data_IF_301067191600
#
_entry.id   IF_301067191600
#
_cell.length_a   1.000
_cell.length_b   1.000
_cell.length_c   1.000
_cell.angle_alpha   90.00
_cell.angle_beta   90.00
_cell.angle_gamma   90.00
#
_symmetry.space_group_name_H-M   'P 1'
#
loop_
_entity.id
_entity.type
_entity.pdbx_description
1 polymer ?
#
# COMPACT_ATOMS: atom_id res chain seq x y z
N UNK A 1 21.19 10.47 -20.17
CA UNK A 1 20.39 9.52 -18.53
C UNK A 1 19.33 9.94 -18.57
N UNK A 2 17.88 9.44 -18.84
CA UNK A 2 16.65 9.66 -18.06
C UNK A 2 16.87 10.14 -16.36
N UNK A 3 15.94 11.18 -16.25
CA UNK A 3 15.83 11.53 -14.58
C UNK A 3 14.64 12.26 -14.28
N UNK A 4 14.27 11.73 -13.06
CA UNK A 4 12.80 12.34 -12.25
C UNK A 4 13.51 13.34 -11.40
N UNK A 5 13.63 14.86 -11.55
CA UNK A 5 14.08 15.59 -10.30
C UNK A 5 13.25 15.25 -9.38
N UNK A 6 12.79 15.60 -8.11
CA UNK A 6 11.83 15.92 -7.29
C UNK A 6 11.65 17.22 -6.85
N UNK A 7 10.71 18.07 -7.48
CA UNK A 7 10.47 19.55 -7.10
C UNK A 7 9.67 19.66 -5.78
N UNK A 8 8.79 18.76 -5.44
CA UNK A 8 8.13 19.03 -4.09
C UNK A 8 8.12 17.35 -3.88
N UNK A 9 8.66 16.71 -2.35
CA UNK A 9 8.18 15.34 -2.37
C UNK A 9 6.95 15.01 -1.87
N UNK A 10 6.13 15.83 -1.75
CA UNK A 10 4.52 15.42 -1.63
C UNK A 10 4.34 15.12 0.30
N UNK A 11 3.50 14.18 0.46
CA UNK A 11 2.87 13.83 1.35
C UNK A 11 3.55 12.10 1.75
N UNK A 12 4.15 11.56 2.68
CA UNK A 12 4.37 10.27 2.76
C UNK A 12 4.82 9.67 1.62
N UNK A 13 5.89 10.63 0.94
CA UNK A 13 5.94 9.90 -0.88
C UNK A 13 7.25 8.90 -0.34
N UNK A 14 7.16 7.78 -0.98
CA UNK A 14 8.35 6.51 -0.32
C UNK A 14 8.41 6.09 -2.24
N UNK A 15 9.13 5.35 -2.36
CA UNK A 15 9.50 4.58 -3.90
C UNK A 15 9.22 3.02 -3.21
N UNK A 16 8.14 2.58 -4.20
CA UNK A 16 7.74 1.12 -4.10
C UNK A 16 7.81 0.51 -5.00
N UNK A 17 8.19 -1.00 -4.61
CA UNK A 17 7.99 -2.18 -5.80
C UNK A 17 7.40 -3.51 -5.23
N UNK A 18 7.39 -4.44 -5.72
CA UNK A 18 6.37 -5.93 -5.55
C UNK A 18 7.15 -6.16 -4.07
N UNK A 19 7.91 -5.80 -3.07
CA UNK A 19 8.34 -5.52 -1.87
C UNK A 19 9.60 -6.66 -1.58
N UNK A 20 10.20 -6.94 -0.65
CA UNK A 20 11.02 -8.40 0.18
C UNK A 20 10.89 -9.00 0.29
N UNK A 21 10.61 -10.58 -0.13
CA UNK A 21 10.24 -11.73 0.26
C UNK A 21 11.03 -12.73 1.02
N UNK A 22 10.56 -13.65 2.22
CA UNK A 22 11.42 -14.63 2.29
C UNK A 22 12.18 -14.12 3.48
N UNK A 23 12.64 -12.76 4.38
CA UNK A 23 13.11 -12.46 5.36
C UNK A 23 12.58 -12.37 6.45
N UNK A 24 11.07 -12.84 6.83
CA UNK A 24 10.51 -12.11 7.62
C UNK A 24 10.85 -13.18 9.25
N UNK A 25 11.66 -13.98 8.94
CA UNK A 25 12.40 -15.15 9.69
C UNK A 25 13.71 -14.30 10.56
N UNK A 26 14.04 -13.63 9.34
CA UNK A 26 15.26 -12.40 10.29
C UNK A 26 14.80 -11.74 10.35
N UNK A 27 13.24 -10.92 10.98
CA UNK A 27 12.57 -9.60 11.60
C UNK A 27 12.45 -8.61 10.22
N UNK A 28 12.93 -8.88 8.86
CA UNK A 28 12.71 -7.78 8.16
C UNK A 28 11.28 -8.37 7.40
N UNK A 29 10.16 -6.93 7.63
CA UNK A 29 9.02 -6.98 6.69
C UNK A 29 8.69 -6.86 5.01
N UNK A 30 8.17 -7.05 4.78
CA UNK A 30 7.92 -7.64 3.32
C UNK A 30 7.56 -5.95 2.34
N UNK A 31 7.22 -5.12 3.49
CA UNK A 31 6.94 -3.76 2.47
C UNK A 31 6.38 -4.12 1.27
N UNK A 32 6.18 -3.21 0.41
CA UNK A 32 5.80 -2.83 -1.17
C UNK A 32 4.64 -1.92 -1.38
N UNK A 33 4.18 -1.60 -2.58
CA UNK A 33 3.26 -0.80 -2.27
C UNK A 33 1.85 -1.34 -1.92
N UNK A 34 1.31 -0.66 -1.30
CA UNK A 34 -0.44 -0.85 -0.75
C UNK A 34 -0.91 -1.31 -1.23
N UNK A 35 -1.28 -0.71 -2.27
CA UNK A 35 -2.02 -1.50 -3.38
C UNK A 35 -1.27 -1.62 -4.54
N UNK A 36 -1.28 -3.04 -4.48
CA UNK A 36 -0.56 -3.88 -5.51
C UNK A 36 -1.04 -3.55 -6.91
N UNK A 37 -2.58 -3.90 -7.33
CA UNK A 37 -3.46 -3.07 -8.69
C UNK A 37 -2.74 -1.80 -8.68
N UNK A 38 -3.04 -1.16 -8.21
CA UNK A 38 -2.77 0.46 -8.69
C UNK A 38 -0.89 0.45 -8.78
N UNK A 39 -0.37 -0.59 -8.69
CA UNK A 39 1.10 -0.19 -9.43
C UNK A 39 1.27 -0.80 -10.22
N UNK A 40 0.58 -2.09 -10.42
CA UNK A 40 0.45 -3.33 -11.35
C UNK A 40 -0.06 -2.43 -12.94
N UNK A 41 -1.09 -1.69 -12.28
CA UNK A 41 -1.87 -0.80 -13.49
C UNK A 41 -0.89 0.34 -13.94
N UNK A 42 -0.27 1.03 -13.41
CA UNK A 42 0.95 2.03 -13.63
C UNK A 42 1.74 1.60 -14.30
N UNK A 43 2.35 0.42 -13.80
CA UNK A 43 3.81 -0.21 -14.70
C UNK A 43 3.05 -1.08 -15.99
N UNK A 44 1.95 -1.39 -15.78
CA UNK A 44 0.83 -2.03 -17.29
C UNK A 44 0.79 -0.44 -18.46
N UNK A 45 0.63 0.44 -17.91
CA UNK A 45 0.25 1.63 -18.65
C UNK A 45 1.75 1.97 -19.57
N UNK A 46 3.17 2.19 -18.46
CA UNK A 46 4.40 2.36 -19.63
C UNK A 46 4.94 0.93 -19.69
N UNK A 47 4.59 0.22 -19.70
CA UNK A 47 5.11 -1.24 -20.55
C UNK A 47 6.13 -1.79 -19.33
N UNK A 48 6.41 -1.66 -17.74
CA UNK A 48 7.11 -2.22 -17.23
C UNK A 48 6.84 -3.38 -17.04
N UNK A 49 7.59 -3.70 -16.38
CA UNK A 49 7.35 -5.20 -15.35
C UNK A 49 6.39 -4.99 -14.37
N UNK A 50 5.28 -5.61 -13.60
CA UNK A 50 4.48 -5.24 -13.03
C UNK A 50 4.64 -4.97 -11.10
N UNK A 51 5.77 -5.43 -11.30
CA UNK A 51 6.69 -5.22 -10.08
C UNK A 51 7.80 -3.93 -10.08
N UNK A 52 8.06 -3.52 -10.94
CA UNK A 52 9.18 -2.54 -10.97
C UNK A 52 8.81 -1.33 -10.36
N UNK A 53 9.64 -0.43 -10.17
CA UNK A 53 9.85 0.58 -8.95
C UNK A 53 8.85 1.96 -9.12
N UNK A 54 7.66 2.14 -8.70
CA UNK A 54 7.07 3.17 -8.84
C UNK A 54 7.82 4.40 -7.67
N UNK A 55 6.64 5.43 -7.44
CA UNK A 55 6.65 6.23 -6.39
C UNK A 55 4.92 6.33 -6.06
N UNK A 56 5.25 5.97 -4.47
CA UNK A 56 3.75 5.69 -4.28
C UNK A 56 3.60 7.13 -2.76
N UNK A 57 2.64 8.04 -2.88
CA UNK A 57 2.54 9.67 -2.14
C UNK A 57 0.66 9.39 -1.67
N UNK A 58 0.79 9.98 -0.32
CA UNK A 58 -0.47 10.64 0.38
C UNK A 58 -1.02 12.09 -0.71
N UNK A 59 -0.16 11.90 -2.12
CA UNK A 59 -0.24 13.44 -2.38
C UNK A 59 0.52 14.71 -2.46
N UNK A 60 0.30 15.59 -3.32
CA UNK A 60 1.53 16.85 -3.47
C UNK A 60 3.04 16.87 -4.05
N UNK A 61 3.55 15.48 -4.58
CA UNK A 61 4.38 15.52 -5.22
C UNK A 61 4.51 15.78 -6.20
N UNK A 62 5.72 16.34 -6.80
CA UNK A 62 6.34 17.19 -7.78
C UNK A 62 6.95 17.03 -8.58
N UNK A 63 7.46 16.43 -9.68
CA UNK A 63 8.98 15.87 -10.31
C UNK A 63 9.10 16.74 -11.55
N UNK A 64 9.89 17.10 -11.81
CA UNK A 64 10.44 17.66 -13.34
C UNK A 64 11.03 16.34 -13.81
N UNK A 65 10.78 15.93 -15.75
CA UNK A 65 11.43 15.51 -16.29
C UNK A 65 13.05 15.92 -16.51
N UNK A 66 13.89 15.02 -16.06
CA UNK A 66 15.42 15.27 -16.81
C UNK A 66 15.75 14.76 -18.30
N UNK A 67 15.19 14.95 -18.74
CA UNK A 67 15.22 14.33 -20.38
C UNK A 67 13.82 13.96 -20.61
N UNK A 68 13.62 13.15 -21.89
CA UNK A 68 12.06 12.70 -22.42
C UNK A 68 12.17 11.65 -21.96
N UNK A 69 10.81 11.11 -21.29
CA UNK A 69 10.33 9.55 -21.06
C UNK A 69 8.94 9.72 -21.14
N UNK A 70 8.26 8.13 -20.54
CA UNK A 70 6.83 7.67 -20.64
C UNK A 70 6.34 7.91 -19.53
N UNK A 71 5.47 8.59 -18.40
CA UNK A 71 4.70 8.34 -17.23
C UNK A 71 3.49 7.91 -17.69
N UNK A 72 2.92 6.94 -16.20
CA UNK A 72 1.51 7.22 -15.75
C UNK A 72 1.22 7.19 -14.58
N UNK A 73 0.18 7.98 -14.18
CA UNK A 73 -0.61 7.67 -13.05
C UNK A 73 -1.52 7.51 -12.36
N UNK A 74 -1.99 7.30 -11.41
CA UNK A 74 -2.69 6.53 -10.69
C UNK A 74 -4.14 7.73 -10.88
N UNK A 75 -3.90 8.55 -11.08
CA UNK A 75 -5.39 9.76 -10.93
C UNK A 75 -5.70 9.44 -12.22
N UNK A 76 -4.68 9.68 -13.48
CA UNK A 76 -4.81 9.77 -15.01
C UNK A 76 -5.28 8.43 -15.91
N UNK A 77 -4.66 7.52 -15.23
CA UNK A 77 -4.90 5.83 -15.63
C UNK A 77 -4.43 5.97 -17.39
N UNK A 78 -3.44 6.61 -17.95
CA UNK A 78 -3.17 6.86 -19.50
C UNK A 78 -1.89 7.26 -19.41
N UNK A 79 -1.26 6.74 -20.55
CA UNK A 79 0.33 6.68 -20.56
C UNK A 79 0.65 8.16 -21.01
N UNK A 80 1.60 8.98 -20.84
CA UNK A 80 1.75 10.82 -21.06
C UNK A 80 3.24 9.99 -22.09
N UNK A 81 3.55 10.74 -22.72
CA UNK A 81 5.06 11.11 -22.78
C UNK A 81 5.55 13.07 -22.48
N UNK A 82 6.71 12.86 -21.89
CA UNK A 82 7.35 14.30 -21.43
C UNK A 82 8.31 14.04 -21.94
N UNK A 83 8.73 15.56 -22.01
CA UNK A 83 9.80 15.81 -22.30
C UNK A 83 11.07 16.79 -21.16
N UNK A 84 12.32 16.78 -21.74
CA UNK A 84 12.66 17.75 -20.94
C UNK A 84 12.41 18.79 -20.15
N UNK A 85 12.49 19.38 -18.72
CA UNK A 85 11.83 20.26 -17.71
C UNK A 85 10.18 20.11 -17.98
N UNK A 86 9.34 18.97 -18.09
CA UNK A 86 8.15 19.08 -17.82
C UNK A 86 7.98 18.26 -16.84
N UNK A 87 6.80 18.96 -15.75
CA UNK A 87 6.35 18.98 -14.81
C UNK A 87 5.43 17.88 -14.70
N UNK A 88 5.00 17.05 -13.91
CA UNK A 88 4.35 15.54 -13.22
C UNK A 88 4.14 15.66 -11.70
N UNK A 89 2.53 16.27 -11.42
CA UNK A 89 1.79 16.28 -10.30
C UNK A 89 1.09 15.09 -10.69
N UNK A 90 1.53 14.32 -9.27
CA UNK A 90 0.93 12.96 -8.88
C UNK A 90 0.23 13.78 -7.59
N UNK A 91 -0.72 13.54 -7.99
CA UNK A 91 -2.33 13.39 -6.01
C UNK A 91 -2.71 11.71 -6.17
N UNK A 92 -3.59 11.42 -5.37
CA UNK A 92 -4.68 10.28 -5.41
C UNK A 92 -5.77 10.37 -6.43
N UNK A 93 -6.27 9.53 -7.11
CA UNK A 93 -6.80 9.43 -7.61
C UNK A 93 -8.72 10.14 -6.48
N UNK A 94 -9.87 10.45 -7.20
CA UNK A 94 -10.53 10.84 -5.81
C UNK A 94 -11.59 9.88 -5.73
N UNK A 95 -11.45 10.57 -3.88
CA UNK A 95 -11.61 8.91 -3.18
C UNK A 95 -10.79 8.25 -2.60
N UNK A 96 -9.39 8.13 -3.39
CA UNK A 96 -8.56 7.16 -2.62
C UNK A 96 -7.35 8.33 -1.98
N UNK A 97 -6.61 7.32 -1.36
CA UNK A 97 -5.39 7.82 -0.16
C UNK A 97 -4.27 7.97 -0.71
N UNK A 98 -3.79 7.18 -1.58
CA UNK A 98 -2.35 6.64 -2.15
C UNK A 98 -2.60 6.93 -3.76
N UNK A 99 -1.72 7.96 -3.71
CA UNK A 99 -0.91 7.87 -5.39
C UNK A 99 -0.37 6.89 -5.86
N UNK A 100 -0.07 7.08 -7.23
CA UNK A 100 1.27 6.43 -7.72
C UNK A 100 1.37 7.32 -9.52
N UNK A 101 3.10 6.62 -9.30
CA UNK A 101 3.87 6.87 -10.56
C UNK A 101 4.48 6.26 -10.88
N UNK A 102 3.96 5.87 -12.36
CA UNK A 102 5.33 5.14 -12.82
C UNK A 102 6.11 5.25 -13.93
N UNK A 103 7.30 4.95 -14.48
CA UNK A 103 7.90 5.86 -15.38
C UNK A 103 8.49 4.71 -16.32
N UNK A 104 8.42 5.00 -17.95
CA UNK A 104 9.21 3.69 -18.52
C UNK A 104 10.66 3.13 -17.80
N UNK A 105 10.81 1.91 -17.41
CA UNK A 105 12.48 1.90 -16.73
C UNK A 105 12.52 1.62 -15.79
N UNK A 106 11.20 2.15 -14.86
CA UNK A 106 11.22 1.67 -13.75
C UNK A 106 12.12 3.25 -12.62
N UNK A 107 12.03 3.34 -11.39
CA UNK A 107 12.82 3.99 -10.74
C UNK A 107 13.96 3.37 -10.45
N UNK A 108 15.16 3.26 -10.75
CA UNK A 108 16.30 2.82 -10.99
C UNK A 108 17.25 2.91 -9.91
N UNK A 109 16.94 2.91 -8.70
CA UNK A 109 17.25 2.81 -7.20
C UNK A 109 18.07 1.67 -7.23
N UNK A 110 18.96 1.38 -6.10
CA UNK A 110 19.67 0.20 -5.90
C UNK A 110 18.61 -0.42 -4.83
N UNK A 111 19.06 -1.69 -5.08
CA UNK A 111 18.12 -2.82 -4.38
C UNK A 111 18.77 -2.72 -2.80
N UNK A 112 17.74 -3.11 -1.78
CA UNK A 112 18.25 -3.65 -0.63
C UNK A 112 17.08 -4.91 -0.22
N UNK A 113 18.06 -5.87 0.02
CA UNK A 113 17.62 -7.00 0.53
C UNK A 113 16.62 -7.66 -1.02
N UNK A 114 17.09 -7.20 -2.03
CA UNK A 114 16.37 -7.60 -3.42
C UNK A 114 14.90 -6.85 -3.88
N UNK A 115 14.92 -5.84 -2.82
CA UNK A 115 13.55 -4.86 -3.53
C UNK A 115 14.12 -3.71 -3.45
N UNK A 116 13.80 -2.50 -4.27
CA UNK A 116 13.46 -0.88 -3.96
C UNK A 116 12.52 -0.31 -2.91
N UNK A 117 11.56 -1.35 -2.37
CA UNK A 117 10.72 -0.41 -1.50
C UNK A 117 11.57 0.04 -0.30
N UNK A 118 10.87 1.46 0.26
CA UNK A 118 11.14 1.68 1.60
C UNK A 118 10.37 0.96 2.42
N UNK A 119 10.59 0.56 3.70
CA UNK A 119 9.97 0.46 4.45
C UNK A 119 10.02 1.53 5.42
N UNK A 120 8.82 2.07 5.75
CA UNK A 120 8.48 3.55 7.02
C UNK A 120 8.83 2.72 8.81
N UNK A 121 8.44 1.64 8.74
CA UNK A 121 8.76 0.98 10.10
C UNK A 121 10.18 0.76 10.32
N UNK A 122 10.77 0.49 10.00
CA UNK A 122 12.19 -0.20 9.82
C UNK A 122 13.67 0.97 9.39
N UNK A 123 13.35 1.16 8.46
CA UNK A 123 14.10 2.18 7.42
C UNK A 123 14.94 1.82 6.57
N UNK A 124 14.37 0.52 6.33
CA UNK A 124 15.03 -0.71 4.97
C UNK A 124 14.55 -0.33 3.81
N UNK A 125 15.42 0.14 2.98
CA UNK A 125 15.68 0.65 1.36
C UNK A 125 15.73 1.90 0.80
N UNK A 126 15.68 2.59 0.07
CA UNK A 126 16.09 3.70 -0.03
C UNK A 126 15.63 5.07 0.74
N UNK A 127 16.23 5.82 0.77
CA UNK A 127 15.98 7.22 1.72
C UNK A 127 14.43 7.80 1.48
N UNK A 128 13.71 8.36 2.68
CA UNK A 128 12.48 9.56 1.92
C UNK A 128 13.12 10.18 1.02
N UNK A 129 12.31 10.56 -0.26
CA UNK A 129 12.32 11.83 -0.88
C UNK A 129 12.48 12.92 -0.46
N UNK A 130 13.72 13.78 -1.10
CA UNK A 130 13.68 15.10 -0.60
C UNK A 130 13.69 16.29 -1.59
N UNK A 131 13.41 17.70 -1.92
CA UNK A 131 13.40 18.66 -3.02
C UNK A 131 15.05 18.79 -3.32
N UNK A 132 15.06 18.84 -4.84
CA UNK A 132 16.55 18.35 -5.64
C UNK A 132 17.09 17.03 -5.61
N UNK A 133 16.32 16.03 -4.72
CA UNK A 133 16.79 15.09 -4.92
C UNK A 133 16.52 14.17 -6.99
N UNK A 134 17.55 14.32 -7.36
CA UNK A 134 17.38 13.04 -8.72
C UNK A 134 17.31 11.79 -8.25
N UNK A 135 16.13 11.38 -9.22
CA UNK A 135 15.93 9.55 -9.24
C UNK A 135 16.10 9.32 -10.45
N UNK A 136 17.22 7.98 -11.13
CA UNK A 136 17.64 7.40 -11.98
C UNK A 136 16.41 6.95 -12.57
N UNK A 137 16.31 7.18 -13.94
CA UNK A 137 15.36 5.98 -14.30
C UNK A 137 16.22 4.56 -14.89
N UNK A 138 15.45 3.86 -15.16
CA UNK A 138 15.88 2.50 -15.58
C UNK A 138 16.06 2.74 -16.98
N UNK A 139 17.09 1.71 -18.01
CA UNK A 139 16.94 1.19 -19.68
C UNK A 139 14.79 1.19 -19.44
N UNK A 140 14.63 1.21 -20.84
CA UNK A 140 13.64 1.35 -21.94
C UNK A 140 13.87 -0.78 -22.07
N UNK A 141 12.54 -1.21 -21.19
CA UNK A 141 12.81 -2.21 -20.98
C UNK A 141 12.35 -2.98 -22.50
N UNK A 142 11.92 -2.72 -23.59
CA UNK A 142 11.93 -3.11 -24.70
C UNK A 142 10.57 -3.44 -24.85
N UNK A 143 10.02 -3.68 -24.16
CA UNK A 143 8.59 -4.15 -23.90
C UNK A 143 7.32 -3.39 -24.69
N UNK A 144 6.70 -3.53 -25.71
CA UNK A 144 5.15 -2.77 -26.15
C UNK A 144 4.46 -1.93 -25.27
N UNK A 145 3.85 -1.04 -25.55
CA UNK A 145 3.26 -0.12 -24.70
C UNK A 145 2.17 -0.48 -25.72
N UNK A 146 0.81 -1.68 -24.85
CA UNK A 146 -0.23 -1.93 -25.64
C UNK A 146 -1.64 -1.10 -25.05
N UNK A 147 -1.43 -0.64 -24.03
CA UNK A 147 -2.64 -0.44 -23.77
C UNK A 147 -2.63 1.41 -23.17
N UNK A 148 -3.80 1.95 -24.31
CA UNK A 148 -3.84 3.39 -23.89
C UNK A 148 -4.68 3.89 -23.13
N UNK A 149 -5.18 3.68 -21.85
CA UNK A 149 -5.89 3.55 -20.87
C UNK A 149 -6.54 2.39 -19.96
N UNK A 150 -6.21 2.36 -19.06
CA UNK A 150 -6.42 1.31 -18.13
C UNK A 150 -8.04 1.43 -17.71
N UNK A 151 -9.10 0.81 -17.82
CA UNK A 151 -10.14 0.59 -16.71
C UNK A 151 -9.89 0.29 -15.09
N UNK A 152 -10.38 0.59 -14.82
CA UNK A 152 -10.41 0.41 -12.56
C UNK A 152 -11.26 -0.59 -12.66
N UNK A 153 -11.56 -1.48 -11.67
CA UNK A 153 -12.30 -1.95 -11.37
C UNK A 153 -12.97 -1.04 -9.78
N UNK A 154 -14.14 -0.88 -10.04
CA UNK A 154 -14.75 -0.26 -8.83
C UNK A 154 -14.15 -1.28 -7.57
N UNK A 155 -14.02 -0.99 -6.17
CA UNK A 155 -13.76 -0.54 -5.33
C UNK A 155 -14.77 -1.92 -4.50
N UNK A 156 -14.73 -3.09 -4.02
CA UNK A 156 -15.61 -3.25 -3.66
C UNK A 156 -16.54 -2.66 -2.13
N UNK A 157 -17.68 -2.52 -2.18
CA UNK A 157 -18.63 -2.56 -0.82
C UNK A 157 -17.85 -2.71 0.23
N UNK A 158 -18.23 -4.39 -0.05
CA UNK A 158 -17.98 -5.26 1.64
C UNK A 158 -16.53 -5.93 0.97
N UNK A 159 -15.72 -5.80 2.00
CA UNK A 159 -14.42 -6.23 2.20
C UNK A 159 -14.55 -7.76 2.59
N UNK A 160 -13.84 -9.19 1.67
CA UNK A 160 -13.59 -10.09 2.56
C UNK A 160 -12.80 -10.58 3.60
N UNK A 161 -12.82 -11.22 4.53
CA UNK A 161 -11.61 -11.78 5.59
C UNK A 161 -11.77 -13.07 6.05
N UNK A 162 -11.00 -13.67 6.21
CA UNK A 162 -10.47 -14.97 6.64
C UNK A 162 -10.90 -14.84 8.35
N UNK A 163 -11.22 -16.03 9.72
CA UNK A 163 -11.38 -15.99 10.43
C UNK A 163 -10.24 -16.42 11.07
N UNK A 164 -9.97 -15.91 12.43
CA UNK A 164 -8.90 -16.40 12.67
C UNK A 164 -7.54 -15.75 12.81
N UNK A 165 -6.86 -16.17 13.40
CA UNK A 165 -6.15 -17.06 13.62
C UNK A 165 -6.61 -17.74 15.54
N UNK A 166 -6.67 -16.08 15.86
CA UNK A 166 -7.31 -15.55 17.37
C UNK A 166 -9.02 -15.54 17.66
N UNK A 167 -9.70 -15.91 17.00
CA UNK A 167 -11.25 -16.28 17.30
C UNK A 167 -11.68 -16.44 18.79
N UNK A 168 -10.80 -17.76 19.16
CA UNK A 168 -10.90 -17.63 20.32
C UNK A 168 -10.74 -16.82 21.83
N UNK A 169 -10.16 -15.84 21.14
CA UNK A 169 -9.62 -14.83 22.21
C UNK A 169 -11.19 -13.75 22.74
N UNK A 170 -11.72 -13.56 21.97
CA UNK A 170 -13.30 -12.92 21.71
C UNK A 170 -14.17 -13.58 22.64
N UNK A 171 -15.37 -12.84 22.56
CA UNK A 171 -16.81 -13.05 22.82
C UNK A 171 -17.25 -13.73 21.54
N UNK A 172 -18.26 -14.79 21.78
CA UNK A 172 -18.63 -15.42 20.61
C UNK A 172 -19.06 -15.05 19.42
N UNK A 173 -19.82 -13.57 19.78
CA UNK A 173 -20.02 -12.80 18.40
C UNK A 173 -19.04 -11.90 18.05
N UNK A 174 -17.98 -12.01 17.99
CA UNK A 174 -17.13 -10.71 17.94
C UNK A 174 -17.03 -11.05 16.16
N UNK A 175 -16.98 -12.01 15.49
CA UNK A 175 -17.41 -12.50 13.83
C UNK A 175 -18.49 -11.46 13.34
N UNK A 176 -19.45 -11.65 14.14
CA UNK A 176 -20.78 -11.21 13.52
C UNK A 176 -20.64 -9.07 13.74
N UNK A 177 -19.81 -8.93 14.95
CA UNK A 177 -19.94 -7.96 15.84
C UNK A 177 -19.06 -7.39 14.15
N UNK A 178 -18.30 -7.63 13.70
CA UNK A 178 -16.73 -6.89 12.90
C UNK A 178 -17.49 -7.02 11.59
N UNK A 179 -18.28 -8.30 11.25
CA UNK A 179 -19.15 -8.13 9.78
C UNK A 179 -20.74 -7.57 9.42
N UNK A 180 -21.15 -7.12 10.64
CA UNK A 180 -22.33 -6.89 10.47
C UNK A 180 -22.37 -4.94 10.75
N UNK A 181 -20.86 -4.74 10.96
CA UNK A 181 -20.69 -3.20 11.48
C UNK A 181 -20.25 -2.34 10.21
N UNK A 182 -20.98 -1.39 10.06
CA UNK A 182 -20.15 -0.21 9.11
C UNK A 182 -18.90 0.11 9.98
N UNK A 183 -17.49 0.14 9.70
CA UNK A 183 -16.19 0.94 10.54
C UNK A 183 -15.94 1.87 10.22
N UNK A 184 -15.82 3.05 10.78
CA UNK A 184 -14.96 4.13 10.04
C UNK A 184 -13.59 4.28 10.06
N UNK A 185 -13.08 4.43 9.67
CA UNK A 185 -11.33 4.74 9.27
C UNK A 185 -11.29 6.18 9.97
N UNK A 186 -10.07 5.70 10.71
CA UNK A 186 -9.66 6.76 11.67
C UNK A 186 -8.76 7.33 11.23
N UNK A 187 -8.15 9.05 11.92
CA UNK A 187 -7.09 9.66 11.25
C UNK A 187 -6.09 8.98 11.05
N UNK A 188 -5.66 7.82 12.43
CA UNK A 188 -4.32 7.11 12.23
C UNK A 188 -3.82 5.80 11.10
N UNK A 189 -4.00 6.68 9.84
CA UNK A 189 -3.84 5.92 8.65
C UNK A 189 -2.30 5.68 8.33
N UNK A 190 -1.34 4.79 8.21
CA UNK A 190 -0.13 4.55 7.81
C UNK A 190 0.27 3.43 6.90
N UNK A 191 1.39 3.42 6.23
CA UNK A 191 1.87 2.17 5.77
C UNK A 191 2.08 0.79 7.00
N UNK A 192 1.95 1.00 7.63
CA UNK A 192 2.13 -0.07 9.14
C UNK A 192 0.36 -0.84 9.27
N UNK A 193 -0.28 -0.06 9.24
CA UNK A 193 -1.57 0.05 9.51
C UNK A 193 -2.56 1.09 9.24
N UNK A 194 -4.12 0.51 9.24
CA UNK A 194 -5.07 1.27 9.50
C UNK A 194 -5.96 1.45 10.48
N UNK A 195 -6.23 2.06 11.50
CA UNK A 195 -6.85 1.89 12.58
C UNK A 195 -8.48 2.31 12.09
N UNK A 196 -9.39 1.56 12.50
CA UNK A 196 -11.16 1.55 12.72
C UNK A 196 -11.91 1.85 14.07
N UNK A 197 -12.94 2.71 13.83
CA UNK A 197 -13.72 3.22 14.87
C UNK A 197 -14.95 1.93 14.94
N UNK A 198 -15.37 1.57 15.68
CA UNK A 198 -16.60 1.19 15.49
C UNK A 198 -17.62 0.49 17.33
N UNK A 199 -18.49 -0.12 17.11
CA UNK A 199 -18.35 -0.93 19.25
C UNK A 199 -17.17 -1.71 18.69
N UNK A 200 -16.54 -1.64 20.32
CA UNK A 200 -15.57 -2.63 20.58
C UNK A 200 -15.79 -3.72 20.45
N UNK A 201 -14.87 -4.91 20.22
CA UNK A 201 -14.44 -5.89 19.68
C UNK A 201 -14.26 -6.52 21.19
N UNK A 202 -14.85 -7.20 21.74
CA UNK A 202 -15.03 -7.47 23.02
C UNK A 202 -13.93 -8.88 23.33
N UNK A 203 -13.01 -8.59 23.76
CA UNK A 203 -12.27 -9.68 24.19
C UNK A 203 -12.39 -10.52 25.19
N UNK A 204 -12.70 -11.57 25.32
CA UNK A 204 -12.93 -12.49 26.35
C UNK A 204 -11.59 -13.34 27.12
N UNK A 205 -10.17 -13.41 26.57
CA UNK A 205 -8.98 -13.35 27.04
C UNK A 205 -8.30 -11.99 27.28
N UNK A 206 -7.93 -11.28 28.18
CA UNK A 206 -7.52 -10.14 28.78
C UNK A 206 -5.76 -10.71 29.37
N UNK A 207 -5.46 -11.56 29.18
CA UNK A 207 -4.19 -11.89 29.74
C UNK A 207 -2.99 -11.25 27.93
N UNK A 208 -1.49 -11.65 28.54
CA UNK A 208 -1.03 -11.33 27.08
C UNK A 208 -0.35 -12.56 26.05
N UNK A 209 -0.54 -12.26 24.91
CA UNK A 209 -0.61 -12.99 23.69
C UNK A 209 0.81 -12.90 23.60
N UNK A 210 2.13 -13.94 23.89
CA UNK A 210 3.01 -14.08 23.10
C UNK A 210 3.06 -13.88 21.68
N UNK A 211 4.21 -13.01 21.56
CA UNK A 211 4.62 -12.56 19.88
C UNK A 211 4.32 -13.51 19.04
N UNK A 212 3.68 -13.21 18.01
CA UNK A 212 3.49 -14.04 17.08
C UNK A 212 3.67 -13.69 15.47
N UNK A 213 3.95 -14.50 14.44
CA UNK A 213 4.00 -14.08 12.82
C UNK A 213 2.78 -13.26 12.58
N UNK A 214 2.90 -11.85 12.14
CA UNK A 214 1.84 -11.80 11.16
C UNK A 214 1.80 -11.66 10.46
N UNK A 215 0.89 -11.20 9.65
CA UNK A 215 0.50 -10.79 8.19
C UNK A 215 0.06 -10.01 7.45
N UNK A 216 0.30 -9.50 6.09
CA UNK A 216 -0.38 -8.32 5.75
C UNK A 216 -2.17 -8.76 5.71
N UNK A 217 -2.87 -8.11 5.97
CA UNK A 217 -4.13 -7.87 6.07
C UNK A 217 -4.79 -8.65 7.57
N UNK A 218 -4.17 -8.77 8.51
CA UNK A 218 -4.31 -8.91 9.87
C UNK A 218 -5.09 -7.96 10.34
N UNK A 219 -6.09 -8.33 11.06
CA UNK A 219 -6.98 -7.26 12.03
C UNK A 219 -6.89 -7.72 13.05
N UNK A 220 -5.65 -6.98 13.97
CA UNK A 220 -5.19 -7.11 15.49
C UNK A 220 -6.49 -6.51 16.00
N UNK A 221 -6.82 -6.84 16.95
CA UNK A 221 -7.69 -5.91 18.31
C UNK A 221 -6.65 -5.75 19.09
N UNK A 222 -6.43 -4.74 19.91
CA UNK A 222 -6.15 -4.16 20.93
C UNK A 222 -6.55 -4.12 22.51
N UNK A 223 -6.46 -3.70 22.76
CA UNK A 223 -6.89 -3.68 24.80
C UNK A 223 -8.26 -2.62 24.45
N UNK A 224 -7.93 -1.76 23.78
CA UNK A 224 -9.16 -0.97 23.70
C UNK A 224 -10.56 -1.11 22.88
N UNK A 225 -10.12 -2.86 21.77
CA UNK A 225 -11.36 -3.23 21.34
C UNK A 225 -11.23 -2.54 20.11
N UNK A 226 -10.83 -2.09 19.57
CA UNK A 226 -10.50 -1.24 18.05
C UNK A 226 -9.70 -1.71 16.84
N UNK A 227 -10.86 -2.20 15.94
CA UNK A 227 -9.57 -2.91 15.30
C UNK A 227 -8.11 -2.27 14.45
N UNK A 228 -7.36 -3.11 13.79
CA UNK A 228 -6.04 -2.26 13.49
C UNK A 228 -5.80 -3.42 12.46
N UNK A 229 -5.69 -3.24 11.17
CA UNK A 229 -5.12 -3.31 10.08
C UNK A 229 -4.40 -3.60 9.82
N UNK A 230 -3.16 -4.49 9.72
CA UNK A 230 -2.01 -4.59 8.82
C UNK A 230 -1.67 -4.54 8.01
N UNK A 231 -1.32 -3.59 7.10
CA UNK A 231 -0.73 -2.84 5.82
C UNK A 231 0.78 -3.16 5.49
N UNK A 232 1.30 -3.18 4.16
CA UNK A 232 2.84 -3.27 3.76
C UNK A 232 3.68 -3.35 4.89
N UNK A 233 3.92 -2.38 5.45
CA UNK A 233 5.10 -2.32 6.61
C UNK A 233 4.89 -2.89 8.00
N UNK A 234 3.90 -3.38 8.02
CA UNK A 234 3.58 -3.92 9.55
C UNK A 234 5.13 -4.91 9.80
N UNK A 235 5.15 -4.83 11.02
CA UNK A 235 6.16 -5.65 11.69
C UNK A 235 5.89 -7.14 11.16
N UNK A 236 6.84 -7.68 11.84
CA UNK A 236 6.89 -9.59 11.13
C UNK A 236 6.23 -10.15 12.26
N UNK A 237 6.31 -9.34 14.00
CA UNK A 237 5.58 -10.33 14.59
C UNK A 237 4.83 -9.23 15.15
N UNK A 238 3.81 -9.89 16.18
CA UNK A 238 2.96 -8.90 16.85
C UNK A 238 2.31 -9.56 18.12
N UNK A 239 1.94 -8.57 19.09
CA UNK A 239 1.03 -9.12 20.55
C UNK A 239 -0.33 -8.67 20.78
N UNK A 240 -0.98 -8.70 19.70
CA UNK A 240 -1.84 -8.43 19.81
C UNK A 240 -2.83 -9.31 18.80
N UNK A 241 -4.24 -10.52 19.44
CA UNK A 241 -5.24 -11.14 18.51
C UNK A 241 -5.28 -10.64 17.80
N UNK A 242 -5.33 -11.62 16.81
CA UNK A 242 -5.61 -11.24 15.66
C UNK A 242 -7.01 -12.19 15.10
N UNK A 243 -8.23 -11.11 14.81
CA UNK A 243 -9.84 -11.99 14.74
C UNK A 243 -9.36 -12.50 13.69
N UNK A 244 -9.09 -12.18 12.40
CA UNK A 244 -9.40 -11.95 11.06
C UNK A 244 -8.64 -11.06 10.53
N UNK A 245 -8.19 -12.03 8.95
CA UNK A 245 -7.68 -11.60 8.16
C UNK A 245 -8.09 -11.16 7.00
N UNK A 246 -7.66 -9.91 6.40
CA UNK A 246 -8.67 -9.17 5.32
C UNK A 246 -7.73 -9.88 4.18
N UNK A 247 -8.90 -10.55 2.95
CA UNK A 247 -8.31 -11.12 1.92
C UNK A 247 -7.46 -10.52 0.92
N UNK A 248 -6.41 -11.10 0.37
CA UNK A 248 -5.55 -9.86 -0.22
C UNK A 248 -5.66 -9.40 -1.15
N UNK A 249 -6.69 -9.82 -1.99
CA UNK A 249 -7.44 -8.91 -2.74
C UNK A 249 -7.89 -7.67 -2.78
N UNK A 250 -8.63 -7.67 -1.36
CA UNK A 250 -9.20 -6.54 -0.63
C UNK A 250 -8.31 -5.31 0.26
N UNK A 251 -6.62 -6.29 0.45
CA UNK A 251 -6.09 -4.98 1.28
C UNK A 251 -5.69 -3.89 0.96
N UNK A 252 -5.76 -3.94 -0.41
CA UNK A 252 -5.65 -2.49 -1.63
C UNK A 252 -6.70 -1.43 -1.09
N UNK A 253 -7.84 -1.92 -1.10
CA UNK A 253 -9.02 -1.21 -0.49
C UNK A 253 -9.14 -0.44 0.83
N UNK A 254 -8.38 -1.38 1.74
CA UNK A 254 -8.33 -1.14 3.41
C UNK A 254 -7.57 0.58 2.89
N UNK A 255 -6.14 -0.02 2.39
CA UNK A 255 -4.84 0.86 2.51
C UNK A 255 -5.91 2.59 1.94
N UNK A 256 -6.80 2.09 0.79
CA UNK A 256 -7.15 3.80 0.26
C UNK A 256 -7.71 4.62 0.42
N UNK A 257 -8.60 3.45 1.56
CA UNK A 257 -9.64 4.37 2.13
C UNK A 257 -9.39 5.46 3.00
N UNK A 258 -9.86 6.71 2.80
CA UNK A 258 -9.95 7.86 3.51
C UNK A 258 -10.35 8.40 4.97
N UNK A 259 -9.56 8.74 6.11
CA UNK A 259 -10.12 9.14 6.88
C UNK A 259 -11.72 9.75 7.17
N UNK A 260 -12.15 8.96 7.85
CA UNK A 260 -14.12 9.18 7.53
C UNK A 260 -14.78 8.51 6.56
N UNK A 261 -14.07 7.43 5.89
CA UNK A 261 -14.70 6.87 4.98
C UNK A 261 -15.36 5.52 5.52
N UNK A 262 -16.31 4.51 5.44
CA UNK A 262 -16.47 3.25 5.72
C UNK A 262 -16.12 2.24 5.40
N UNK A 263 -16.14 1.30 6.02
CA UNK A 263 -15.64 -0.36 5.82
C UNK A 263 -16.70 -0.81 6.30
N UNK A 264 -16.93 -2.40 5.30
CA UNK A 264 -17.59 -3.17 5.62
C UNK A 264 -17.06 -4.77 5.66
N UNK A 265 -17.43 -5.73 6.37
CA UNK A 265 -16.28 -6.90 6.29
C UNK A 265 -17.71 -8.02 5.78
N UNK A 266 -17.05 -8.63 5.44
CA UNK A 266 -17.77 -10.16 5.41
C UNK A 266 -16.91 -11.27 5.60
N UNK A 267 -17.35 -12.58 5.81
CA UNK A 267 -16.24 -14.00 5.98
C UNK A 267 -16.79 -13.95 4.40
N UNK A 268 -15.04 -14.79 4.28
CA UNK A 268 -14.88 -15.06 2.80
C UNK A 268 -15.64 -16.41 2.63
N UNK A 269 -16.44 -17.39 1.20
CA UNK A 269 -17.30 -18.00 1.23
C UNK A 269 -15.64 -18.76 0.42
N UNK A 270 -16.13 -20.07 0.89
CA UNK A 270 -14.79 -21.36 0.44
C UNK A 270 -16.10 -22.00 -0.79
#
# INVERSE_FOLDING_TARGET
MTTLTVVAPGWATTIQDGGRHGFAALGVPRSGALDADRQHLVNRLVGNDPDAAVLETAGGLTLRAGGPAVVATSAELVPRSVTDGDVIEVNPAAGELWGYVAVRGGVAVDAVLGSRSNDTLSGIGPVPLVASMQLPVGPDPGTPITTDQAATRPRPATLEVWPGPRVDWFADDALDVLTATAWTVTGDVSRIGTRLDGPPLRRRRTDELPSEGLVLGAIQVPADGRPLVMLADHPTTGGYPVLAVVDSAHVGAVAQSRPGATIRFRLHRR
#
